data_IF_792898830111
#
_entry.id   IF_792898830111
#
_cell.length_a   1.000
_cell.length_b   1.000
_cell.length_c   1.000
_cell.angle_alpha   90.00
_cell.angle_beta   90.00
_cell.angle_gamma   90.00
#
_symmetry.space_group_name_H-M   'P 1'
#
loop_
_entity.id
_entity.type
_entity.pdbx_description
1 polymer ?
#
# COMPACT_ATOMS: atom_id res chain seq x y z
N UNK A 1 39.47 23.64 11.79
CA UNK A 1 39.52 22.51 10.56
C UNK A 1 37.94 22.15 10.28
N UNK A 2 37.89 22.57 8.93
CA UNK A 2 36.37 22.81 8.21
C UNK A 2 35.32 21.54 8.31
N UNK A 3 34.54 21.74 9.20
CA UNK A 3 33.60 20.40 9.28
C UNK A 3 32.75 21.04 8.41
N UNK A 4 31.93 19.94 7.84
CA UNK A 4 30.69 20.18 6.87
C UNK A 4 29.93 21.22 7.33
N UNK A 5 29.50 22.10 7.47
CA UNK A 5 28.46 23.20 8.42
C UNK A 5 27.50 23.51 7.12
N UNK A 6 26.46 23.06 8.38
CA UNK A 6 24.79 22.91 7.42
C UNK A 6 25.10 23.77 6.36
N UNK A 7 25.52 25.26 6.14
CA UNK A 7 25.06 26.07 4.98
C UNK A 7 26.17 25.22 3.77
N UNK A 8 26.87 24.70 3.85
CA UNK A 8 27.93 24.42 3.10
C UNK A 8 26.56 22.86 1.98
N UNK A 9 26.34 21.81 2.73
CA UNK A 9 25.53 20.99 2.33
C UNK A 9 24.20 21.65 1.86
N UNK A 10 23.65 23.11 2.15
CA UNK A 10 22.37 23.42 1.76
C UNK A 10 23.08 24.27 0.32
N UNK A 11 24.35 24.48 -0.02
CA UNK A 11 24.59 24.71 -0.92
C UNK A 11 24.68 23.86 -2.54
N UNK A 12 25.49 22.64 -1.69
CA UNK A 12 25.71 21.46 -2.08
C UNK A 12 24.05 21.07 -3.00
N UNK A 13 22.84 20.77 -1.99
CA UNK A 13 22.17 20.84 -2.19
C UNK A 13 21.40 21.26 -3.46
N UNK A 14 21.31 22.73 -3.59
CA UNK A 14 20.75 23.73 -4.63
C UNK A 14 21.42 23.17 -6.09
N UNK A 15 23.11 23.45 -5.64
CA UNK A 15 23.73 22.84 -7.33
C UNK A 15 23.13 21.57 -7.36
N UNK A 16 22.80 20.50 -6.69
CA UNK A 16 22.49 19.49 -7.45
C UNK A 16 20.79 19.62 -7.88
N UNK A 17 19.99 20.22 -7.40
CA UNK A 17 18.65 20.66 -7.81
C UNK A 17 18.75 21.24 -9.72
N UNK A 18 19.26 22.46 -9.72
CA UNK A 18 19.72 22.99 -10.51
C UNK A 18 20.61 22.25 -11.80
N UNK A 19 21.06 21.41 -11.33
CA UNK A 19 21.62 20.28 -12.09
C UNK A 19 20.60 19.24 -12.61
N UNK A 20 20.02 18.57 -12.16
CA UNK A 20 19.34 17.37 -11.88
C UNK A 20 18.06 18.05 -12.13
N UNK A 21 17.66 19.08 -11.77
CA UNK A 21 16.30 19.27 -11.89
C UNK A 21 15.09 18.56 -10.78
N UNK A 22 14.23 19.94 -10.69
CA UNK A 22 13.21 18.97 -9.90
C UNK A 22 12.35 17.90 -10.48
N UNK A 23 11.87 17.53 -11.55
CA UNK A 23 11.54 16.09 -11.72
C UNK A 23 12.04 15.33 -11.90
N UNK A 24 13.38 14.94 -12.45
CA UNK A 24 14.39 13.58 -11.91
C UNK A 24 13.94 13.52 -10.64
N UNK A 25 14.70 14.78 -9.55
CA UNK A 25 14.98 14.13 -8.19
C UNK A 25 13.70 13.87 -7.73
N UNK A 26 12.22 14.18 -8.00
CA UNK A 26 11.29 13.82 -7.70
C UNK A 26 10.85 11.94 -7.82
N UNK A 27 10.67 11.76 -9.20
CA UNK A 27 10.78 10.88 -9.29
C UNK A 27 11.28 9.36 -8.72
N UNK A 28 13.16 9.59 -9.23
CA UNK A 28 13.53 8.95 -8.26
C UNK A 28 13.47 9.41 -6.57
N UNK A 29 13.14 10.12 -5.99
CA UNK A 29 13.13 10.07 -4.61
C UNK A 29 12.12 9.34 -4.06
N UNK A 30 10.99 9.49 -5.06
CA UNK A 30 9.52 8.67 -4.67
C UNK A 30 9.80 7.26 -4.82
N UNK A 31 10.61 6.63 -5.71
CA UNK A 31 11.05 4.85 -5.98
C UNK A 31 12.04 4.68 -4.59
N UNK A 32 12.82 5.48 -4.56
CA UNK A 32 13.69 5.28 -3.52
C UNK A 32 12.58 5.95 -1.61
N UNK A 33 11.81 6.61 -1.73
CA UNK A 33 10.91 6.57 -0.47
C UNK A 33 10.16 5.35 -0.72
N UNK A 34 9.24 4.77 -1.10
CA UNK A 34 8.86 3.31 -1.30
C UNK A 34 9.63 2.56 -1.36
N UNK A 35 10.54 2.21 -1.47
CA UNK A 35 11.65 0.95 -0.77
C UNK A 35 12.25 1.69 0.24
N UNK A 36 12.29 2.64 0.97
CA UNK A 36 13.09 2.77 2.18
C UNK A 36 11.68 2.62 3.10
N UNK A 37 10.15 2.74 2.74
CA UNK A 37 9.50 2.28 3.78
C UNK A 37 9.12 1.09 3.46
N UNK A 38 8.81 0.48 2.61
CA UNK A 38 8.93 -1.20 2.29
C UNK A 38 10.10 -1.98 2.84
N UNK A 39 10.87 -1.46 3.07
CA UNK A 39 12.18 -1.91 4.09
C UNK A 39 11.54 -1.64 5.75
N UNK A 40 11.85 -0.30 5.51
CA UNK A 40 10.87 0.00 7.19
C UNK A 40 9.65 -0.69 7.88
N UNK A 41 8.89 -0.58 7.12
CA UNK A 41 8.07 -1.72 7.10
C UNK A 41 7.98 -3.22 7.29
N UNK A 42 9.12 -3.92 6.26
CA UNK A 42 9.31 -5.11 6.75
C UNK A 42 10.24 -5.38 7.59
N UNK A 43 10.85 -4.42 8.25
CA UNK A 43 11.93 -4.14 9.79
C UNK A 43 10.64 -4.12 11.05
N UNK A 44 9.76 -3.48 10.62
CA UNK A 44 8.87 -3.06 11.98
C UNK A 44 7.68 -3.90 12.10
N UNK A 45 7.74 -5.19 11.20
CA UNK A 45 6.55 -6.18 11.01
C UNK A 45 7.04 -7.21 12.13
N UNK A 46 8.67 -7.44 11.33
CA UNK A 46 9.04 -8.14 12.77
C UNK A 46 9.26 -7.90 14.16
N UNK A 47 9.51 -6.96 14.36
CA UNK A 47 9.88 -6.30 15.62
C UNK A 47 8.28 -6.16 16.14
N UNK A 48 7.18 -5.85 15.73
CA UNK A 48 5.80 -5.39 15.93
C UNK A 48 4.77 -6.48 15.10
N UNK A 49 4.13 -7.28 15.57
CA UNK A 49 3.38 -7.82 14.73
C UNK A 49 2.02 -7.65 14.93
N UNK A 50 1.66 -6.02 14.21
CA UNK A 50 -0.02 -5.52 14.73
C UNK A 50 -0.59 -6.55 13.28
N UNK A 51 -1.79 -6.87 13.73
CA UNK A 51 -2.58 -7.33 13.15
C UNK A 51 -3.17 -7.02 11.88
N UNK A 52 -2.65 -6.79 10.68
CA UNK A 52 -3.02 -6.05 9.26
C UNK A 52 -5.12 -6.38 9.47
N UNK A 53 -5.34 -5.03 8.93
CA UNK A 53 -7.02 -5.01 8.53
C UNK A 53 -6.96 -6.10 7.70
N UNK A 54 -7.70 -7.06 7.48
CA UNK A 54 -8.38 -8.30 6.67
C UNK A 54 -8.56 -7.16 5.36
N UNK A 55 -7.70 -7.43 4.39
CA UNK A 55 -7.77 -6.72 2.88
C UNK A 55 -9.55 -6.94 2.65
N UNK A 56 -10.17 -6.01 2.48
CA UNK A 56 -12.20 -5.84 2.11
C UNK A 56 -11.99 -6.94 1.13
N UNK A 57 -12.61 -8.12 1.78
CA UNK A 57 -13.20 -8.81 0.76
C UNK A 57 -14.23 -8.31 -0.12
N UNK A 58 -13.92 -8.50 -1.37
CA UNK A 58 -15.07 -8.30 -2.37
C UNK A 58 -16.17 -8.69 -1.83
N UNK A 59 -17.12 -8.33 -1.51
CA UNK A 59 -18.78 -9.73 -1.05
C UNK A 59 -18.61 -10.55 -2.66
N UNK A 60 -18.90 -11.67 -2.36
CA UNK A 60 -19.11 -12.71 -3.54
C UNK A 60 -20.53 -12.14 -3.89
N UNK A 61 -20.58 -11.56 -5.49
CA UNK A 61 -22.26 -11.46 -5.94
C UNK A 61 -22.90 -12.81 -5.98
N UNK A 62 -24.21 -13.02 -5.68
CA UNK A 62 -24.91 -13.51 -6.36
C UNK A 62 -24.21 -15.37 -5.74
N UNK A 63 -24.66 -15.61 -4.44
CA UNK A 63 -25.02 -17.26 -4.27
C UNK A 63 -25.97 -17.54 -5.28
N UNK A 64 -25.89 -18.83 -5.74
CA UNK A 64 -27.27 -19.59 -6.63
C UNK A 64 -28.28 -19.94 -5.62
N UNK A 65 -29.64 -19.20 -5.28
CA UNK A 65 -30.19 -19.61 -4.32
C UNK A 65 -30.68 -21.45 -5.83
N UNK A 66 -30.18 -22.61 -5.51
CA UNK A 66 -30.65 -23.62 -5.90
C UNK A 66 -30.72 -24.83 -5.15
N UNK A 67 -32.08 -25.15 -4.65
CA UNK A 67 -32.07 -26.29 -4.03
C UNK A 67 -32.23 -26.21 -2.50
N UNK A 68 -33.41 -25.94 -1.99
CA UNK A 68 -34.10 -26.38 -1.17
C UNK A 68 -35.06 -25.79 -0.59
N UNK A 69 -36.28 -25.46 -1.37
CA UNK A 69 -37.77 -24.90 -1.07
C UNK A 69 -38.53 -25.85 -1.85
N UNK A 70 -38.68 -26.99 -1.48
CA UNK A 70 -39.82 -27.79 -2.27
C UNK A 70 -40.96 -27.89 -2.02
N UNK A 71 -41.71 -27.34 -3.30
CA UNK A 71 -43.18 -26.33 -3.47
C UNK A 71 -43.89 -27.49 -3.18
N UNK A 72 -44.33 -26.49 -1.73
CA UNK A 72 -45.64 -26.97 -0.85
C UNK A 72 -46.64 -27.06 -2.53
N UNK A 73 -47.35 -28.26 -2.87
CA UNK A 73 -48.26 -28.10 -3.86
C UNK A 73 -48.75 -29.40 -4.62
N UNK A 74 -50.17 -30.26 -4.12
CA UNK A 74 -50.99 -30.95 -4.83
C UNK A 74 -50.40 -32.40 -4.10
N UNK A 75 -51.51 -32.53 -3.06
CA UNK A 75 -52.15 -33.80 -3.23
C UNK A 75 -53.65 -33.39 -2.23
N UNK A 76 -54.58 -32.93 -3.39
CA UNK A 76 -56.21 -33.60 -3.34
C UNK A 76 -56.29 -34.40 -4.45
N UNK A 77 -56.04 -35.57 -4.56
CA UNK A 77 -58.04 -36.56 -4.88
C UNK A 77 -57.69 -37.60 -3.94
N UNK A 78 -59.08 -37.85 -2.39
CA UNK A 78 -59.52 -39.11 -2.71
C UNK A 78 -60.46 -39.13 -1.67
#
# INVERSE_FOLDING_TARGET
MMGLSLPHLLIVALVVLVLFGRGRISEMMGDFGKGIKSFKQGMADDETARPAPPPAQIPPAAAPTEAAQQPSGDQLPR
#
